data_IF_511473179585
#
_entry.id   IF_511473179585
#
_cell.length_a   1.000
_cell.length_b   1.000
_cell.length_c   1.000
_cell.angle_alpha   90.00
_cell.angle_beta   90.00
_cell.angle_gamma   90.00
#
_symmetry.space_group_name_H-M   'P 1'
#
loop_
_entity.id
_entity.type
_entity.pdbx_description
1 polymer ?
#
# COMPACT_ATOMS: atom_id res chain seq x y z
N UNK A 1 7.77 -12.88 23.88
CA UNK A 1 7.14 -13.10 23.11
C UNK A 1 7.60 -12.63 21.74
N UNK A 2 7.45 -13.17 20.31
CA UNK A 2 8.03 -12.40 19.41
C UNK A 2 6.70 -11.73 18.73
N UNK A 3 7.14 -10.58 18.53
CA UNK A 3 6.67 -9.56 18.00
C UNK A 3 5.55 -9.56 16.79
N UNK A 4 4.59 -9.62 16.51
CA UNK A 4 3.58 -9.89 15.61
C UNK A 4 3.93 -9.10 14.48
N UNK A 5 4.17 -9.92 13.92
CA UNK A 5 4.12 -9.52 12.05
C UNK A 5 3.82 -11.08 11.17
N UNK A 6 2.49 -10.09 10.57
CA UNK A 6 2.08 -10.92 9.21
C UNK A 6 3.02 -11.41 8.26
N UNK A 7 2.89 -12.54 7.69
CA UNK A 7 3.91 -13.25 6.36
C UNK A 7 3.52 -14.12 5.38
N UNK A 8 3.60 -13.47 4.15
CA UNK A 8 2.78 -13.36 3.08
C UNK A 8 3.60 -13.86 2.25
N UNK A 9 3.35 -15.10 1.37
CA UNK A 9 4.19 -15.26 -0.07
C UNK A 9 3.37 -15.14 -1.29
N UNK A 10 4.17 -14.22 -2.32
CA UNK A 10 3.42 -13.78 -3.57
C UNK A 10 4.01 -14.32 -4.64
N UNK A 11 3.54 -15.24 -5.35
CA UNK A 11 3.46 -15.74 -7.09
C UNK A 11 3.37 -14.37 -7.67
N UNK A 12 4.68 -14.44 -8.56
CA UNK A 12 4.78 -12.86 -9.21
C UNK A 12 4.34 -13.45 -11.03
N UNK A 13 3.11 -12.47 -11.24
CA UNK A 13 2.53 -12.83 -12.51
C UNK A 13 3.61 -12.57 -13.78
N UNK A 14 4.33 -12.53 -14.99
CA UNK A 14 4.31 -11.87 -16.52
C UNK A 14 3.65 -10.44 -16.40
N UNK A 15 2.38 -10.02 -15.97
CA UNK A 15 1.81 -9.06 -16.09
C UNK A 15 2.45 -8.06 -14.79
N UNK A 16 2.64 -8.80 -14.06
CA UNK A 16 3.31 -7.39 -13.32
C UNK A 16 4.77 -7.05 -12.95
N UNK A 17 5.19 -7.29 -14.16
CA UNK A 17 6.72 -6.85 -14.36
C UNK A 17 6.58 -5.69 -15.80
N UNK A 18 7.47 -5.04 -15.90
CA UNK A 18 7.56 -3.70 -16.93
C UNK A 18 8.26 -4.58 -17.86
N UNK A 19 8.79 -3.26 -18.91
CA UNK A 19 9.60 -3.59 -20.32
C UNK A 19 11.51 -3.97 -20.19
N UNK A 20 11.75 -4.01 -18.72
CA UNK A 20 13.33 -4.09 -17.92
C UNK A 20 13.37 -5.80 -17.28
N UNK A 21 11.76 -6.24 -17.56
CA UNK A 21 12.06 -7.52 -16.55
C UNK A 21 11.90 -7.06 -15.21
N UNK A 22 11.75 -5.75 -14.97
CA UNK A 22 11.57 -5.81 -13.22
C UNK A 22 10.13 -5.69 -12.93
N UNK A 23 9.67 -5.53 -11.48
CA UNK A 23 8.57 -5.60 -10.61
C UNK A 23 8.32 -4.05 -10.95
N UNK A 24 6.65 -3.83 -11.58
CA UNK A 24 6.21 -3.03 -11.62
C UNK A 24 6.15 -2.31 -10.06
N UNK A 25 6.13 -0.85 -9.86
CA UNK A 25 5.79 -0.16 -8.47
C UNK A 25 4.69 -0.21 -8.36
N UNK A 26 3.66 0.25 -9.27
CA UNK A 26 2.13 -0.33 -9.19
C UNK A 26 2.16 -2.28 -8.30
N UNK A 27 2.48 -3.01 -9.28
CA UNK A 27 2.59 -4.45 -8.21
C UNK A 27 2.89 -4.62 -7.26
N UNK A 28 4.18 -3.91 -6.51
CA UNK A 28 4.69 -3.50 -5.22
C UNK A 28 3.85 -2.93 -4.59
N UNK A 29 2.82 -1.85 -4.75
CA UNK A 29 1.96 -1.34 -3.62
C UNK A 29 0.53 -2.62 -3.40
N UNK A 30 0.14 -3.14 -5.01
CA UNK A 30 -0.61 -4.36 -4.92
C UNK A 30 -0.63 -5.52 -3.69
N UNK A 31 1.13 -5.83 -3.79
CA UNK A 31 1.26 -6.62 -2.83
C UNK A 31 1.08 -6.11 -1.42
N UNK A 32 2.18 -4.80 -1.45
CA UNK A 32 1.44 -4.33 0.18
C UNK A 32 -0.11 -4.19 0.84
N UNK A 33 -0.81 -3.96 -0.03
CA UNK A 33 -2.24 -3.72 0.05
C UNK A 33 -2.40 -5.44 0.22
N UNK A 34 -2.70 -6.04 -0.48
CA UNK A 34 -3.12 -7.77 0.01
C UNK A 34 -2.80 -7.73 1.40
N UNK A 35 -1.31 -7.88 1.68
CA UNK A 35 -0.58 -7.78 3.16
C UNK A 35 -1.65 -7.29 3.96
N UNK A 36 -1.83 -6.29 3.80
CA UNK A 36 -2.41 -5.34 4.90
C UNK A 36 -3.56 -5.79 4.98
N UNK A 37 -4.55 -6.43 4.17
CA UNK A 37 -5.79 -7.12 3.87
C UNK A 37 -5.90 -8.24 4.97
N UNK A 38 -4.79 -8.91 4.54
CA UNK A 38 -4.78 -10.21 4.87
C UNK A 38 -4.58 -10.32 6.85
N UNK A 39 -3.12 -9.52 6.74
CA UNK A 39 -3.44 -8.97 8.15
C UNK A 39 -4.32 -8.30 8.76
N UNK A 40 -5.14 -7.41 8.74
CA UNK A 40 -6.06 -6.82 9.24
C UNK A 40 -7.35 -8.12 9.32
N UNK A 41 -7.79 -9.00 8.41
CA UNK A 41 -8.70 -9.77 8.87
C UNK A 41 -7.67 -11.04 9.50
N UNK A 42 -6.50 -11.31 9.67
CA UNK A 42 -6.01 -12.13 10.83
C UNK A 42 -6.28 -11.24 12.41
N UNK A 43 -6.47 -9.93 12.27
CA UNK A 43 -6.38 -9.55 13.31
C UNK A 43 -8.08 -8.55 14.40
N UNK A 44 -8.79 -9.22 12.88
CA UNK A 44 -10.42 -9.26 13.46
C UNK A 44 -10.92 -7.68 13.56
N UNK A 45 -10.45 -7.10 12.25
CA UNK A 45 -10.67 -5.71 11.60
C UNK A 45 -10.64 -5.78 10.24
N UNK A 46 -10.20 -6.55 9.55
CA UNK A 46 -11.00 -6.53 8.12
C UNK A 46 -11.95 -6.38 7.45
N UNK A 47 -12.05 -6.71 5.80
CA UNK A 47 -13.08 -6.43 4.94
C UNK A 47 -14.60 -7.10 5.92
N UNK A 48 -14.33 -8.44 5.98
CA UNK A 48 -15.92 -9.58 6.69
C UNK A 48 -16.19 -8.90 7.84
N UNK A 49 -15.19 -8.34 9.16
CA UNK A 49 -15.99 -7.74 10.66
C UNK A 49 -16.17 -6.40 10.15
N UNK A 50 -15.82 -5.24 9.20
CA UNK A 50 -16.27 -3.79 9.75
C UNK A 50 -17.26 -3.47 8.07
N UNK A 51 -16.74 -4.48 7.35
CA UNK A 51 -18.56 -4.37 5.99
C UNK A 51 -19.76 -4.17 7.11
N UNK A 52 -20.22 -5.11 7.89
CA UNK A 52 -21.26 -5.51 8.23
C UNK A 52 -21.89 -3.97 8.94
N UNK A 53 -21.03 -3.37 9.49
CA UNK A 53 -20.93 -1.92 10.75
C UNK A 53 -20.78 -1.15 9.66
N UNK A 54 -21.06 -0.74 8.52
CA UNK A 54 -20.79 0.38 7.81
C UNK A 54 -19.52 1.01 7.58
N UNK A 55 -18.35 0.29 7.99
CA UNK A 55 -17.26 1.00 8.14
C UNK A 55 -15.90 0.18 7.30
N UNK A 56 -14.99 0.80 7.43
CA UNK A 56 -13.96 0.69 5.57
C UNK A 56 -12.92 1.55 6.32
N UNK A 57 -11.42 0.88 5.96
CA UNK A 57 -10.25 1.56 5.60
C UNK A 57 -10.15 1.91 4.50
N UNK A 58 -9.74 3.88 4.38
CA UNK A 58 -9.17 3.88 3.36
C UNK A 58 -7.86 4.32 3.12
N UNK A 59 -6.91 4.15 2.10
CA UNK A 59 -5.62 4.43 2.28
C UNK A 59 -5.76 5.75 1.67
N UNK A 60 -4.83 6.93 2.49
CA UNK A 60 -4.58 8.16 2.23
C UNK A 60 -3.24 8.57 1.71
N UNK A 61 -2.16 7.77 2.07
CA UNK A 61 -0.77 7.70 1.99
C UNK A 61 0.06 6.38 1.70
N UNK A 62 1.14 6.36 0.51
CA UNK A 62 2.17 5.02 0.90
C UNK A 62 3.47 5.88 0.33
N UNK A 63 4.12 5.61 1.09
CA UNK A 63 5.73 5.71 0.68
C UNK A 63 6.14 4.56 0.32
N UNK A 64 7.03 4.47 -0.59
CA UNK A 64 7.82 3.10 -1.03
C UNK A 64 9.49 3.42 -1.07
N UNK A 65 10.31 3.07 -0.41
CA UNK A 65 11.85 3.18 -0.93
C UNK A 65 11.78 1.72 -1.25
N UNK A 66 12.73 2.04 -2.80
CA UNK A 66 13.13 0.81 -3.32
C UNK A 66 14.71 0.56 -2.82
N UNK A 67 14.88 -0.73 -2.28
CA UNK A 67 16.52 -1.06 -1.91
C UNK A 67 17.13 -1.82 -3.53
N UNK A 68 16.47 -2.36 -3.82
CA UNK A 68 16.52 -2.79 -5.89
C UNK A 68 15.16 -3.34 -6.23
N UNK A 69 15.52 -3.52 -7.80
CA UNK A 69 14.28 -4.36 -8.61
C UNK A 69 14.49 -6.19 -8.08
N UNK A 70 13.05 -6.24 -8.61
CA UNK A 70 12.44 -7.34 -8.23
C UNK A 70 12.86 -8.00 -9.87
N UNK A 71 13.40 -9.05 -10.03
CA UNK A 71 12.99 -9.96 -11.55
C UNK A 71 12.54 -10.61 -11.69
N UNK A 72 12.35 -10.73 -12.68
CA UNK A 72 11.66 -11.70 -13.44
C UNK A 72 12.11 -13.00 -12.94
N UNK A 73 11.30 -13.69 -12.15
CA UNK A 73 11.56 -15.42 -12.10
C UNK A 73 12.17 -15.49 -10.29
N UNK A 74 11.90 -14.02 -9.80
CA UNK A 74 11.74 -13.80 -8.29
C UNK A 74 10.64 -14.06 -7.62
N UNK A 75 10.38 -14.51 -6.46
CA UNK A 75 9.36 -14.56 -5.65
C UNK A 75 9.84 -13.28 -4.67
N UNK A 76 8.23 -12.74 -4.14
CA UNK A 76 8.61 -11.97 -2.79
C UNK A 76 7.82 -12.25 -1.60
N UNK A 77 8.44 -12.38 -0.67
CA UNK A 77 7.60 -12.42 0.80
C UNK A 77 7.35 -10.99 1.48
N UNK A 78 6.39 -10.33 1.86
CA UNK A 78 6.10 -9.65 2.12
C UNK A 78 5.68 -9.72 4.22
N UNK A 79 6.24 -8.78 4.35
CA UNK A 79 6.06 -9.11 6.16
C UNK A 79 5.58 -7.27 6.38
N UNK A 80 4.63 -7.75 7.24
CA UNK A 80 3.71 -6.53 7.57
C UNK A 80 3.13 -6.53 9.10
N UNK A 81 3.20 -4.97 9.72
CA UNK A 81 2.66 -4.83 11.01
C UNK A 81 1.87 -3.64 10.95
N UNK A 82 0.72 -3.52 11.71
CA UNK A 82 0.28 -2.35 12.49
C UNK A 82 1.14 -1.39 13.25
N UNK A 83 1.04 -0.26 13.00
CA UNK A 83 1.65 0.47 14.21
C UNK A 83 0.58 1.16 15.32
N UNK A 84 0.49 1.16 16.33
CA UNK A 84 -0.40 2.68 16.88
C UNK A 84 -1.12 3.34 16.38
N UNK A 85 -1.85 3.55 16.16
CA UNK A 85 -2.62 4.33 15.71
C UNK A 85 -2.67 6.21 16.57
N UNK A 86 -2.84 6.81 15.74
CA UNK A 86 -2.97 8.24 16.29
C UNK A 86 -3.92 8.83 15.71
N UNK A 87 -4.83 9.37 16.60
CA UNK A 87 -5.90 9.94 16.17
C UNK A 87 -6.88 9.36 14.97
N UNK A 88 -7.19 10.14 13.72
CA UNK A 88 -7.83 9.64 12.43
C UNK A 88 -6.96 8.39 11.84
N UNK A 89 -5.37 8.21 11.83
CA UNK A 89 -4.64 7.66 11.18
C UNK A 89 -3.78 6.37 11.68
N UNK A 90 -3.98 5.45 10.95
CA UNK A 90 -3.73 4.31 11.37
C UNK A 90 -2.27 3.73 10.27
N UNK A 91 -1.36 3.89 10.68
CA UNK A 91 0.00 3.67 10.28
C UNK A 91 0.34 1.89 10.03
N UNK A 92 0.74 1.44 9.06
CA UNK A 92 1.15 0.41 8.83
C UNK A 92 3.00 0.65 8.17
N UNK A 93 3.24 -0.84 8.30
CA UNK A 93 4.69 -0.71 7.76
C UNK A 93 5.15 -2.14 7.45
N UNK A 94 5.82 -2.07 6.35
CA UNK A 94 5.86 -3.27 5.53
C UNK A 94 7.61 -3.65 5.06
N UNK A 95 7.86 -4.62 4.56
CA UNK A 95 9.10 -5.10 4.51
C UNK A 95 9.35 -6.10 2.96
N UNK A 96 9.33 -5.79 2.07
CA UNK A 96 8.91 -6.98 0.77
C UNK A 96 10.39 -7.70 0.80
N UNK A 97 10.89 -8.72 0.30
CA UNK A 97 12.02 -10.11 0.35
C UNK A 97 11.57 -10.64 -1.09
N UNK A 98 12.81 -10.12 -1.69
CA UNK A 98 13.45 -11.71 -2.23
C UNK A 98 14.38 -12.20 -2.18
N UNK A 99 14.33 -13.27 -2.32
CA UNK A 99 15.34 -14.34 -2.31
C UNK A 99 16.38 -14.23 -0.80
N UNK A 100 15.12 -14.05 0.62
CA UNK A 100 15.76 -13.55 1.85
C UNK A 100 16.25 -11.89 1.97
N UNK A 101 16.24 -11.25 0.28
CA UNK A 101 17.05 -10.01 0.96
C UNK A 101 16.26 -9.07 0.76
N UNK A 102 16.15 -7.84 1.39
CA UNK A 102 15.59 -6.77 1.02
C UNK A 102 15.66 -6.21 0.35
N UNK A 103 13.93 -6.47 -0.40
CA UNK A 103 14.06 -5.39 -1.76
C UNK A 103 12.92 -3.74 -1.87
N UNK A 104 12.36 -3.66 -0.88
CA UNK A 104 11.74 -2.31 -0.53
C UNK A 104 11.23 -2.52 0.75
N UNK A 105 10.96 -1.19 0.92
CA UNK A 105 10.65 -1.25 2.58
C UNK A 105 9.51 0.26 2.30
N UNK A 106 8.28 0.05 2.81
CA UNK A 106 6.70 0.69 2.81
C UNK A 106 6.55 0.98 4.19
N UNK A 107 5.71 2.31 4.41
CA UNK A 107 4.83 2.96 4.81
C UNK A 107 3.58 3.41 4.56
N UNK A 108 2.64 3.04 4.98
CA UNK A 108 1.53 3.27 4.73
C UNK A 108 0.44 3.88 5.62
N UNK A 109 -0.03 4.93 5.64
CA UNK A 109 -1.14 5.71 6.11
C UNK A 109 -3.22 5.25 5.52
N UNK A 110 -3.65 5.21 6.22
CA UNK A 110 -5.11 4.85 6.22
C UNK A 110 -5.90 5.58 7.31
N UNK A 111 -7.21 5.66 6.92
CA UNK A 111 -8.31 6.28 7.93
C UNK A 111 -9.34 5.28 8.08
N UNK A 112 -9.90 5.13 8.99
CA UNK A 112 -11.02 4.40 9.31
C UNK A 112 -12.51 5.27 9.09
N UNK A 113 -13.55 5.11 8.14
CA UNK A 113 -14.52 6.13 7.55
C UNK A 113 -15.58 4.91 7.76
N UNK A 114 -16.61 5.99 7.94
CA UNK A 114 -17.79 5.44 8.21
C UNK A 114 -18.36 5.58 6.63
N UNK A 115 -18.87 4.53 6.17
CA UNK A 115 -19.09 4.18 4.41
C UNK A 115 -20.64 5.19 4.26
N UNK A 116 -21.21 5.75 5.20
CA UNK A 116 -22.50 6.03 4.68
C UNK A 116 -22.40 7.52 4.66
N UNK A 117 -21.88 7.71 6.12
CA UNK A 117 -21.43 9.47 6.26
C UNK A 117 -20.00 9.90 5.20
N UNK A 118 -19.28 9.02 4.91
CA UNK A 118 -17.98 9.63 4.83
C UNK A 118 -17.11 10.28 6.34
N UNK A 119 -17.36 10.53 7.25
CA UNK A 119 -16.95 10.17 8.76
C UNK A 119 -15.97 9.78 8.90
N UNK A 120 -14.46 10.52 9.03
CA UNK A 120 -13.29 10.12 9.87
C UNK A 120 -13.61 9.66 11.63
N UNK A 121 -13.18 8.21 11.56
CA UNK A 121 -13.14 7.55 12.60
C UNK A 121 -12.23 7.96 13.52
N UNK A 122 -11.96 7.52 14.94
CA UNK A 122 -11.11 6.68 15.56
C UNK A 122 -11.14 5.21 15.76
N UNK A 123 -9.93 4.67 16.28
CA UNK A 123 -9.64 3.21 16.70
C UNK A 123 -10.73 2.94 17.49
N UNK A 124 -11.03 3.59 18.59
CA UNK A 124 -12.55 3.57 19.38
C UNK A 124 -13.63 2.87 18.91
N UNK A 125 -14.16 2.96 17.32
CA UNK A 125 -15.09 2.50 16.18
C UNK A 125 -14.49 1.31 16.00
N UNK A 126 -13.23 0.56 16.18
CA UNK A 126 -13.01 -0.97 15.94
C UNK A 126 -13.21 -1.80 16.91
N UNK A 127 -13.75 -1.44 18.27
CA UNK A 127 -13.51 -2.36 19.85
C UNK A 127 -12.60 -3.21 19.99
N UNK A 128 -13.01 -4.21 20.48
CA UNK A 128 -12.20 -5.19 21.06
C UNK A 128 -11.03 -5.40 20.42
N UNK A 129 -11.06 -5.32 18.96
CA UNK A 129 -10.28 -6.12 17.90
C UNK A 129 -9.26 -4.80 18.15
N UNK A 130 -9.35 -3.46 18.31
CA UNK A 130 -8.22 -2.29 18.65
C UNK A 130 -7.41 -2.77 19.90
N UNK A 131 -8.13 -2.87 21.09
CA UNK A 131 -7.60 -2.96 21.91
C UNK A 131 -7.08 -4.59 22.47
N UNK A 132 -7.17 -5.53 21.68
CA UNK A 132 -6.30 -6.52 21.21
C UNK A 132 -5.15 -6.61 20.36
N UNK A 133 -5.28 -5.69 19.60
CA UNK A 133 -4.48 -5.81 18.65
C UNK A 133 -3.03 -5.41 19.00
N UNK A 134 -2.08 -6.36 18.58
CA UNK A 134 -0.52 -6.49 18.61
C UNK A 134 0.15 -5.34 18.21
N UNK A 135 -0.18 -4.30 18.11
CA UNK A 135 0.75 -3.11 17.49
C UNK A 135 1.91 -3.21 17.96
N UNK A 136 3.06 -2.81 16.90
CA UNK A 136 4.53 -2.73 16.85
C UNK A 136 4.88 -1.34 16.09
N UNK A 137 5.82 -0.89 16.96
CA UNK A 137 6.17 0.56 17.19
C UNK A 137 7.49 1.11 15.95
N UNK A 138 8.21 -0.71 15.64
CA UNK A 138 9.07 -0.53 14.66
C UNK A 138 8.48 0.08 13.31
N UNK A 139 9.84 0.68 12.95
CA UNK A 139 9.39 1.16 11.24
C UNK A 139 10.80 0.82 10.43
N UNK A 140 10.47 0.45 9.15
CA UNK A 140 11.50 -0.10 8.28
C UNK A 140 11.80 1.45 7.27
N UNK A 141 11.03 2.18 7.75
CA UNK A 141 10.88 3.00 6.87
C UNK A 141 10.43 4.46 7.10
N UNK A 142 10.84 5.06 6.85
CA UNK A 142 9.67 6.46 6.91
C UNK A 142 9.54 7.79 6.12
N UNK A 143 8.49 8.24 5.46
CA UNK A 143 8.61 9.54 4.53
C UNK A 143 9.62 10.83 5.37
N UNK A 144 10.15 11.37 4.78
CA UNK A 144 10.26 13.29 4.93
C UNK A 144 9.36 13.72 5.15
N UNK A 145 8.11 13.82 4.74
CA UNK A 145 6.48 14.26 4.69
C UNK A 145 5.49 13.40 4.37
N UNK A 146 4.90 13.28 4.97
CA UNK A 146 3.85 12.59 4.30
C UNK A 146 2.71 13.75 3.70
N UNK A 147 2.67 15.06 3.78
CA UNK A 147 2.00 16.10 2.75
C UNK A 147 3.24 16.02 2.10
N UNK A 148 2.76 15.83 0.61
CA UNK A 148 3.01 16.27 -0.73
C UNK A 148 2.84 17.32 -1.12
N UNK A 149 4.17 18.66 -1.37
CA UNK A 149 3.93 19.75 -1.88
C UNK A 149 3.48 19.98 -3.05
N UNK A 150 2.42 20.85 -2.77
CA UNK A 150 1.68 21.67 -4.00
C UNK A 150 2.58 22.25 -5.26
N UNK A 151 2.14 22.02 -6.71
CA UNK A 151 3.22 22.53 -7.27
C UNK A 151 2.52 23.28 -7.89
N UNK A 152 2.45 25.02 -8.39
CA UNK A 152 2.25 26.18 -8.26
C UNK A 152 2.10 26.49 -9.65
N UNK A 153 3.25 26.02 -10.46
CA UNK A 153 3.19 26.40 -11.95
C UNK A 153 3.54 24.83 -12.81
N UNK A 154 2.87 23.99 -12.69
CA UNK A 154 2.77 22.92 -13.21
C UNK A 154 2.00 23.24 -14.63
N UNK A 155 2.66 22.03 -15.42
CA UNK A 155 1.94 21.79 -16.67
C UNK A 155 1.47 20.58 -16.83
N UNK A 156 -0.13 20.33 -17.09
CA UNK A 156 -0.18 18.63 -17.47
C UNK A 156 0.90 18.23 -18.64
N UNK A 157 1.72 16.94 -18.23
CA UNK A 157 2.46 16.27 -19.38
C UNK A 157 1.54 14.86 -19.51
N UNK A 158 0.49 14.75 -18.92
CA UNK A 158 -0.15 13.20 -19.21
C UNK A 158 -1.71 13.40 -18.66
N UNK A 159 -2.83 12.89 -19.06
CA UNK A 159 -4.26 13.36 -19.56
C UNK A 159 -5.10 11.66 -19.35
N UNK A 160 -5.59 11.47 -18.26
CA UNK A 160 -6.30 9.83 -18.94
C UNK A 160 -7.68 9.91 -18.13
N UNK A 161 -8.50 9.24 -18.73
CA UNK A 161 -9.66 8.96 -18.46
C UNK A 161 -9.71 7.63 -17.45
N UNK A 162 -10.03 7.90 -15.95
CA UNK A 162 -10.47 6.63 -15.21
C UNK A 162 -11.32 5.39 -16.00
N UNK A 163 -11.03 4.32 -15.98
CA UNK A 163 -11.73 2.99 -16.95
C UNK A 163 -12.24 1.96 -15.78
N UNK A 164 -12.63 0.83 -16.14
CA UNK A 164 -13.29 0.01 -15.14
C UNK A 164 -12.19 -0.78 -14.74
N UNK A 165 -10.77 -0.74 -15.23
CA UNK A 165 -9.60 -1.76 -15.60
C UNK A 165 -9.05 -0.98 -14.48
N UNK A 166 -9.28 0.03 -13.91
CA UNK A 166 -8.57 0.86 -12.81
C UNK A 166 -9.26 0.78 -11.39
N UNK A 167 -10.41 0.38 -11.98
CA UNK A 167 -10.98 0.44 -10.38
C UNK A 167 -11.21 -0.98 -9.48
N UNK A 168 -12.14 -0.54 -8.14
CA UNK A 168 -11.64 -1.75 -7.64
C UNK A 168 -12.72 -1.75 -6.83
N UNK A 169 -13.19 -2.84 -6.16
CA UNK A 169 -14.46 -3.57 -5.85
C UNK A 169 -15.47 -2.53 -4.46
N UNK A 170 -14.66 -1.11 -4.48
CA UNK A 170 -15.13 0.13 -3.84
C UNK A 170 -15.64 0.97 -4.76
N UNK A 171 -15.92 0.81 -6.09
CA UNK A 171 -15.88 2.02 -7.53
C UNK A 171 -14.77 2.37 -7.44
N UNK A 172 -13.77 2.50 -6.77
CA UNK A 172 -12.51 3.80 -6.42
C UNK A 172 -11.51 3.72 -7.44
N UNK A 173 -11.04 4.45 -8.37
CA UNK A 173 -9.48 4.11 -8.60
C UNK A 173 -8.65 3.51 -7.64
N UNK A 174 -8.32 2.19 -7.85
CA UNK A 174 -7.32 1.61 -6.76
C UNK A 174 -6.32 2.51 -6.85
N UNK A 175 -6.05 2.45 -5.43
CA UNK A 175 -4.28 3.19 -4.94
C UNK A 175 -3.24 2.39 -5.79
N UNK A 176 -3.10 1.64 -6.16
CA UNK A 176 -1.75 0.92 -7.18
C UNK A 176 -1.85 1.76 -8.54
N UNK A 177 -2.97 1.94 -8.79
CA UNK A 177 -3.08 2.39 -10.36
C UNK A 177 -2.30 3.92 -10.30
N UNK A 178 -2.08 4.26 -9.00
CA UNK A 178 -1.71 5.40 -9.05
C UNK A 178 -0.20 5.39 -9.32
N UNK A 179 0.57 4.66 -9.00
CA UNK A 179 1.85 4.28 -9.77
C UNK A 179 1.77 3.89 -11.05
N UNK A 180 1.16 3.64 -12.19
CA UNK A 180 1.19 3.61 -13.48
C UNK A 180 0.82 4.71 -13.75
N UNK A 181 -0.56 5.17 -13.46
CA UNK A 181 -0.58 6.91 -13.84
C UNK A 181 0.66 7.78 -13.96
N UNK A 182 1.63 7.95 -12.98
CA UNK A 182 2.60 8.59 -12.93
C UNK A 182 3.68 8.45 -13.88
N UNK A 183 3.96 6.93 -13.61
CA UNK A 183 4.69 5.96 -14.81
C UNK A 183 4.60 6.52 -16.06
N UNK A 184 3.14 6.61 -16.49
CA UNK A 184 2.67 6.69 -18.17
C UNK A 184 3.16 8.20 -18.51
N UNK A 185 3.76 8.91 -17.55
CA UNK A 185 4.01 10.61 -17.71
C UNK A 185 5.03 10.57 -18.37
N UNK A 186 6.14 9.50 -18.50
CA UNK A 186 7.08 9.46 -18.99
C UNK A 186 7.60 8.24 -20.01
N UNK A 187 8.34 8.38 -21.00
CA UNK A 187 8.75 7.36 -22.42
C UNK A 187 9.35 6.41 -21.88
N UNK A 188 9.32 5.39 -22.48
CA UNK A 188 9.81 4.20 -22.27
C UNK A 188 12.02 4.35 -22.23
N UNK A 189 12.30 5.35 -23.12
CA UNK A 189 13.79 6.06 -23.11
C UNK A 189 14.24 6.22 -22.01
N UNK A 190 13.19 7.34 -21.12
CA UNK A 190 13.60 7.91 -20.01
C UNK A 190 13.17 6.92 -18.95
N UNK A 191 12.84 6.13 -18.85
CA UNK A 191 11.83 5.09 -17.80
C UNK A 191 13.79 4.42 -17.92
N UNK A 192 14.26 3.97 -19.08
CA UNK A 192 15.20 2.96 -19.35
C UNK A 192 16.04 3.87 -18.88
N UNK A 193 16.46 5.11 -19.11
CA UNK A 193 18.19 5.44 -18.31
C UNK A 193 18.10 5.88 -16.89
N UNK A 194 17.06 5.85 -16.54
CA UNK A 194 16.52 6.04 -15.25
C UNK A 194 15.89 4.62 -14.06
N UNK A 195 16.89 3.73 -13.13
CA UNK A 195 16.29 2.78 -12.95
C UNK A 195 15.60 3.33 -11.82
N UNK A 196 14.67 2.32 -10.96
CA UNK A 196 13.53 2.59 -10.25
C UNK A 196 14.04 2.32 -9.01
#
# INVERSE_FOLDING_TARGET
MSEYCNTSEYFLRYSDFDFKDELRPSAVLEIAQEAACASADELGFGYDDLRPRHLGFVIVNSYCKFERPVRLGESVTALTWPLPPRHIFFERDYRLLAGGEAVAAIASRWCLVDLDTFSLLTSEHIGEAHERCPYRAEKTTQPPSWKIPHVKDGRPVYEMQVRNSHCDHYHHANNARYADFFFDCFTMEELAAHPV
#
